data_IF_098255695159
#
_entry.id   IF_098255695159
#
_cell.length_a   1.000
_cell.length_b   1.000
_cell.length_c   1.000
_cell.angle_alpha   90.00
_cell.angle_beta   90.00
_cell.angle_gamma   90.00
#
_symmetry.space_group_name_H-M   'P 1'
#
loop_
_entity.id
_entity.type
_entity.pdbx_description
1 polymer ?
#
# COMPACT_ATOMS: atom_id res chain seq x y z
N UNK A 1 -8.78 4.82 -12.16
CA UNK A 1 -8.05 5.30 -12.51
C UNK A 1 -6.22 5.14 -12.75
N UNK A 2 -5.62 5.08 -13.49
CA UNK A 2 -4.46 4.61 -13.28
C UNK A 2 -3.47 6.31 -12.95
N UNK A 3 -2.47 5.84 -12.31
CA UNK A 3 -1.47 7.06 -11.71
C UNK A 3 -0.19 7.17 -12.70
N UNK A 4 -0.39 8.42 -13.77
CA UNK A 4 1.04 8.62 -14.31
C UNK A 4 2.39 8.12 -13.44
N UNK A 5 3.40 8.38 -13.89
CA UNK A 5 4.86 8.53 -13.27
C UNK A 5 4.98 9.53 -12.58
N UNK A 6 4.77 10.97 -12.63
CA UNK A 6 5.17 11.90 -11.59
C UNK A 6 4.02 11.83 -10.99
N UNK A 7 2.98 11.25 -10.84
CA UNK A 7 2.06 11.21 -10.00
C UNK A 7 2.18 10.25 -8.69
N UNK A 8 3.02 8.96 -9.37
CA UNK A 8 3.55 8.20 -8.73
C UNK A 8 4.46 8.52 -7.84
N UNK A 9 5.42 9.41 -8.24
CA UNK A 9 6.42 10.42 -7.15
C UNK A 9 6.26 10.83 -6.49
N UNK A 10 5.09 11.61 -6.30
CA UNK A 10 4.20 12.18 -5.19
C UNK A 10 3.62 11.47 -4.31
N UNK A 11 2.91 10.40 -4.81
CA UNK A 11 2.01 9.75 -3.61
C UNK A 11 2.69 8.55 -3.20
N UNK A 12 3.98 8.01 -3.32
CA UNK A 12 4.53 7.04 -2.87
C UNK A 12 6.04 7.53 -2.74
N UNK A 13 5.45 8.77 -1.47
CA UNK A 13 6.80 9.33 -0.40
C UNK A 13 7.48 7.88 0.70
N UNK A 14 8.53 8.37 1.60
CA UNK A 14 9.03 7.65 2.35
C UNK A 14 7.95 7.51 3.15
N UNK A 15 7.48 8.30 3.47
CA UNK A 15 6.55 8.13 5.01
C UNK A 15 5.36 6.63 4.75
N UNK A 16 4.71 6.81 3.41
CA UNK A 16 4.02 5.56 3.27
C UNK A 16 4.57 4.40 2.89
N UNK A 17 5.81 4.36 2.15
CA UNK A 17 6.85 3.15 2.31
C UNK A 17 6.75 2.38 3.79
N UNK A 18 7.69 3.37 4.44
CA UNK A 18 7.79 3.26 5.62
C UNK A 18 6.47 2.42 6.83
N UNK A 19 5.32 3.52 6.74
CA UNK A 19 3.83 2.89 7.07
C UNK A 19 3.55 1.32 6.27
N UNK A 20 3.80 1.37 5.04
CA UNK A 20 3.62 -0.38 4.56
C UNK A 20 4.54 -1.12 5.45
N UNK A 21 5.78 -0.64 5.76
CA UNK A 21 7.14 -1.70 6.03
C UNK A 21 6.51 -2.11 7.74
N UNK A 22 5.77 -0.63 8.00
CA UNK A 22 5.59 -1.15 9.64
C UNK A 22 4.21 -2.25 9.65
N UNK A 23 3.38 -1.59 9.31
CA UNK A 23 2.01 -2.80 9.18
C UNK A 23 2.54 -4.30 8.31
N UNK A 24 3.50 -4.72 7.90
CA UNK A 24 3.96 -6.00 7.68
C UNK A 24 4.62 -6.37 8.85
N UNK A 25 5.46 -5.17 8.93
CA UNK A 25 5.93 -5.70 10.54
C UNK A 25 5.12 -6.17 11.46
N UNK A 26 4.14 -5.56 11.73
CA UNK A 26 2.70 -5.97 13.00
C UNK A 26 1.98 -6.76 12.56
N UNK A 27 1.09 -7.05 11.54
CA UNK A 27 0.49 -8.25 10.96
C UNK A 27 1.05 -9.20 10.21
N UNK A 28 2.02 -8.90 9.31
CA UNK A 28 2.40 -9.89 8.85
C UNK A 28 2.32 -9.61 7.39
N UNK A 29 2.08 -10.59 5.97
CA UNK A 29 1.94 -10.16 4.53
C UNK A 29 0.22 -10.37 4.19
N UNK A 30 -0.81 -10.43 4.99
CA UNK A 30 -2.04 -10.23 4.57
C UNK A 30 -2.61 -8.98 4.99
N UNK A 31 -3.11 -7.99 5.27
CA UNK A 31 -3.61 -6.67 5.82
C UNK A 31 -5.13 -6.80 4.87
N UNK A 32 -6.32 -5.59 5.68
CA UNK A 32 -6.80 -5.74 5.04
C UNK A 32 -7.24 -3.95 4.83
N UNK A 33 -7.91 -3.81 3.92
CA UNK A 33 -8.43 -2.13 3.80
C UNK A 33 -8.40 -1.05 4.88
N UNK A 34 -8.91 -2.06 6.21
CA UNK A 34 -9.42 -1.13 7.23
C UNK A 34 -7.87 -0.95 7.90
N UNK A 35 -7.54 -2.01 8.13
CA UNK A 35 -6.00 -1.93 8.43
C UNK A 35 -5.03 -0.96 7.76
N UNK A 36 -4.80 -0.71 6.86
CA UNK A 36 -4.15 -0.18 5.11
C UNK A 36 -4.78 1.18 6.00
N UNK A 37 -5.75 1.67 6.27
CA UNK A 37 -6.50 2.88 6.30
C UNK A 37 -6.25 3.07 7.91
N UNK A 38 -6.51 2.58 8.66
CA UNK A 38 -5.75 2.29 10.22
C UNK A 38 -4.69 3.21 10.20
N UNK A 39 -4.21 2.31 9.48
CA UNK A 39 -2.54 2.57 9.24
C UNK A 39 -2.26 3.98 8.99
N UNK A 40 -2.87 4.76 8.24
CA UNK A 40 -3.12 6.22 8.09
C UNK A 40 -2.73 6.43 6.51
N UNK A 41 -2.72 5.24 5.83
CA UNK A 41 -2.58 5.17 4.05
C UNK A 41 -4.09 5.12 3.67
N UNK A 42 -4.39 6.46 3.00
CA UNK A 42 -5.01 7.15 2.14
C UNK A 42 -5.54 6.24 0.88
N UNK A 43 -6.37 6.48 0.28
CA UNK A 43 -7.41 5.12 -0.89
C UNK A 43 -6.36 5.62 -2.18
N UNK A 44 -5.71 7.05 -2.29
CA UNK A 44 -4.68 7.14 -3.58
C UNK A 44 -3.67 6.22 -3.32
N UNK A 45 -3.09 6.24 -1.97
CA UNK A 45 -1.60 5.62 -1.68
C UNK A 45 -2.11 4.34 -1.75
N UNK A 46 -3.01 3.74 -1.27
CA UNK A 46 -3.10 2.42 -1.63
C UNK A 46 -3.34 2.18 -3.09
N UNK A 47 -4.23 2.94 -3.73
CA UNK A 47 -4.44 2.24 -5.43
C UNK A 47 -2.79 2.48 -6.09
N UNK A 48 -1.76 3.63 -5.73
CA UNK A 48 -0.79 3.48 -6.00
C UNK A 48 0.38 2.33 -5.55
N UNK A 49 0.51 2.11 -4.65
CA UNK A 49 0.55 0.75 -4.10
C UNK A 49 0.37 -0.59 -4.62
N UNK A 50 -0.96 -0.37 -5.70
CA UNK A 50 -1.29 -1.62 -6.07
C UNK A 50 -0.61 -1.46 -7.41
N UNK A 51 -0.61 -0.52 -8.10
CA UNK A 51 -0.17 0.45 -9.79
C UNK A 51 1.28 -0.27 -9.63
N UNK A 52 2.12 -0.01 -8.37
CA UNK A 52 3.28 -0.44 -8.27
C UNK A 52 3.65 -1.60 -7.84
N UNK A 53 2.72 -2.72 -7.21
CA UNK A 53 2.71 -4.06 -7.37
C UNK A 53 3.71 -4.00 -5.96
N UNK A 54 3.10 -3.33 -4.92
CA UNK A 54 3.56 -3.93 -3.16
C UNK A 54 2.46 -4.17 -2.35
N UNK A 55 1.03 -3.45 -3.33
CA UNK A 55 0.14 -4.10 -3.03
C UNK A 55 -0.71 -5.63 -4.12
N UNK A 56 -1.15 -6.34 -3.66
CA UNK A 56 -2.14 -6.88 -4.25
C UNK A 56 -2.93 -7.64 -4.29
N UNK A 57 -4.51 -7.26 -4.01
CA UNK A 57 -5.74 -7.38 -4.19
C UNK A 57 -5.89 -8.79 -4.30
N UNK A 58 -6.07 -9.82 -3.30
CA UNK A 58 -6.27 -10.83 -3.54
C UNK A 58 -7.56 -11.18 -2.97
N UNK A 59 -8.75 -10.86 -2.02
CA UNK A 59 -9.82 -10.54 -2.34
C UNK A 59 -10.45 -9.36 -1.95
N UNK A 60 -11.98 -8.93 -2.25
CA UNK A 60 -12.24 -7.91 -1.96
C UNK A 60 -12.34 -7.04 -0.45
N UNK A 61 -11.00 -5.74 -0.81
CA UNK A 61 -10.89 -5.57 0.75
C UNK A 61 -9.53 -6.36 1.53
N UNK A 62 -8.97 -7.55 1.08
CA UNK A 62 -7.79 -8.10 1.50
C UNK A 62 -6.83 -7.93 0.23
N UNK A 63 -5.36 -7.62 1.12
CA UNK A 63 -4.26 -6.99 0.21
C UNK A 63 -3.09 -8.21 0.97
N UNK A 64 -2.28 -8.60 -0.12
CA UNK A 64 -1.09 -9.31 -0.11
C UNK A 64 0.17 -8.04 -0.34
N UNK A 65 1.08 -8.00 1.10
CA UNK A 65 1.71 -6.88 1.27
C UNK A 65 3.36 -7.81 0.58
N UNK A 66 3.77 -6.65 -0.51
CA UNK A 66 4.81 -7.21 -1.01
C UNK A 66 6.04 -6.38 -1.21
N UNK A 67 6.97 -6.77 -0.34
CA UNK A 67 8.00 -5.66 0.12
C UNK A 67 9.12 -6.76 -0.35
N UNK A 68 9.78 -6.17 -1.25
CA UNK A 68 11.39 -6.09 -1.95
C UNK A 68 12.31 -5.41 -0.97
N UNK A 69 12.42 -6.64 0.39
CA UNK A 69 13.40 -6.19 1.22
C UNK A 69 14.86 -6.76 0.48
#
# INVERSE_FOLDING_TARGET
>A
MRFSRAELLEIITPHVLRTLVRLHGAKGKVVTAEELSQAGLSEPEQRALIQTRRLEETEAGVYQVHLNV
#
